data_IF_605782503223
#
_entry.id   IF_605782503223
#
_cell.length_a   1.000
_cell.length_b   1.000
_cell.length_c   1.000
_cell.angle_alpha   90.00
_cell.angle_beta   90.00
_cell.angle_gamma   90.00
#
_symmetry.space_group_name_H-M   'P 1'
#
loop_
_entity.id
_entity.type
_entity.pdbx_description
1 polymer ?
#
# COMPACT_ATOMS: atom_id res chain seq x y z
N UNK A 1 50.49 -64.90 -30.72
CA UNK A 1 49.98 -64.06 -30.06
C UNK A 1 48.22 -64.35 -29.62
N UNK A 2 47.63 -64.70 -28.82
CA UNK A 2 47.82 -64.27 -27.13
C UNK A 2 46.97 -62.93 -26.61
N UNK A 3 45.59 -63.74 -26.31
CA UNK A 3 44.79 -62.61 -25.61
C UNK A 3 44.20 -61.27 -26.19
N UNK A 4 42.90 -60.46 -25.35
CA UNK A 4 42.14 -60.92 -24.76
C UNK A 4 40.87 -60.61 -25.53
N UNK A 5 40.15 -61.65 -25.35
CA UNK A 5 38.70 -61.73 -24.91
C UNK A 5 37.62 -60.82 -24.93
N UNK A 6 36.24 -61.15 -25.46
CA UNK A 6 35.19 -62.02 -24.63
C UNK A 6 34.83 -61.47 -22.97
N UNK A 7 33.44 -61.78 -22.88
CA UNK A 7 32.55 -61.98 -23.81
C UNK A 7 31.30 -61.32 -22.50
N UNK A 8 29.62 -61.43 -23.28
CA UNK A 8 28.61 -61.55 -23.71
C UNK A 8 27.13 -60.81 -24.25
N UNK A 9 26.65 -60.64 -24.92
CA UNK A 9 26.24 -61.43 -25.91
C UNK A 9 24.31 -61.98 -24.98
N UNK A 10 23.06 -62.22 -25.38
CA UNK A 10 21.62 -62.51 -25.42
C UNK A 10 21.48 -61.96 -23.87
N UNK A 11 19.69 -61.35 -23.86
CA UNK A 11 19.02 -61.53 -24.69
C UNK A 11 17.88 -61.00 -24.34
N UNK A 12 16.68 -60.49 -25.74
CA UNK A 12 15.67 -60.46 -25.65
C UNK A 12 14.80 -60.29 -24.40
N UNK A 13 14.35 -58.97 -23.70
CA UNK A 13 12.64 -59.56 -23.88
C UNK A 13 11.65 -58.41 -24.12
N UNK A 14 10.30 -58.35 -24.63
CA UNK A 14 9.09 -57.42 -24.23
C UNK A 14 9.69 -55.94 -24.21
N UNK A 15 9.38 -55.92 -26.13
CA UNK A 15 8.52 -54.27 -26.18
C UNK A 15 7.19 -54.95 -25.92
N UNK A 16 6.63 -54.05 -24.99
CA UNK A 16 5.44 -53.25 -24.24
C UNK A 16 5.80 -52.97 -23.17
N UNK A 17 4.86 -52.24 -22.97
CA UNK A 17 4.07 -51.12 -21.66
C UNK A 17 4.96 -51.00 -20.72
N UNK A 18 5.48 -50.00 -21.49
CA UNK A 18 5.27 -48.51 -20.81
C UNK A 18 4.46 -47.40 -21.77
N UNK A 19 3.25 -47.53 -21.40
CA UNK A 19 2.98 -46.96 -19.85
C UNK A 19 2.31 -45.46 -19.88
N UNK A 20 0.86 -45.59 -20.61
CA UNK A 20 0.39 -44.29 -20.74
C UNK A 20 0.05 -43.98 -19.32
N UNK A 21 1.00 -43.40 -17.89
CA UNK A 21 0.57 -42.63 -16.79
C UNK A 21 -0.28 -41.46 -17.10
N UNK A 22 -1.49 -41.56 -17.32
CA UNK A 22 -2.36 -40.76 -16.71
C UNK A 22 -2.32 -39.24 -16.40
N UNK A 23 -2.19 -38.78 -17.94
CA UNK A 23 -3.16 -36.91 -17.79
C UNK A 23 -4.10 -37.12 -17.68
N UNK A 24 -4.46 -37.62 -15.91
CA UNK A 24 -6.22 -37.54 -15.77
C UNK A 24 -6.32 -36.22 -15.21
N UNK A 25 -6.12 -35.18 -16.86
CA UNK A 25 -7.45 -34.36 -16.34
C UNK A 25 -8.70 -34.33 -15.64
N UNK A 26 -8.74 -35.18 -14.26
CA UNK A 26 -9.38 -35.18 -13.48
C UNK A 26 -9.76 -33.63 -13.15
N UNK A 27 -11.17 -33.50 -13.70
CA UNK A 27 -11.79 -32.04 -13.57
C UNK A 27 -12.34 -31.70 -12.39
N UNK A 28 -11.66 -31.81 -11.43
CA UNK A 28 -11.59 -31.84 -10.09
C UNK A 28 -12.49 -30.65 -9.51
N UNK A 29 -13.54 -30.46 -9.06
CA UNK A 29 -13.85 -29.35 -8.75
C UNK A 29 -13.26 -28.18 -7.95
N UNK A 30 -13.37 -27.06 -7.91
CA UNK A 30 -12.50 -26.30 -6.72
C UNK A 30 -13.05 -26.96 -5.37
N UNK A 31 -14.39 -27.04 -4.69
CA UNK A 31 -14.51 -27.48 -3.46
C UNK A 31 -13.35 -28.83 -2.97
N UNK A 32 -13.68 -29.99 -4.01
CA UNK A 32 -12.84 -31.18 -3.72
C UNK A 32 -11.06 -31.03 -4.09
N UNK A 33 -10.65 -30.00 -4.76
CA UNK A 33 -9.22 -29.44 -4.38
C UNK A 33 -8.70 -28.77 -3.37
N UNK A 34 -10.06 -28.00 -2.82
CA UNK A 34 -9.68 -27.28 -1.79
C UNK A 34 -9.86 -28.26 -0.22
N UNK A 35 -10.61 -29.10 -0.38
CA UNK A 35 -11.05 -30.19 0.68
C UNK A 35 -10.00 -31.14 0.63
N UNK A 36 -9.50 -31.91 -0.38
CA UNK A 36 -8.28 -33.04 -0.45
C UNK A 36 -7.26 -31.69 0.13
N UNK A 37 -6.79 -30.84 -0.36
CA UNK A 37 -5.60 -29.75 -0.19
C UNK A 37 -5.78 -29.53 1.53
N UNK A 38 -6.66 -29.45 2.45
CA UNK A 38 -6.63 -28.66 3.62
C UNK A 38 -7.00 -29.75 4.82
N UNK A 39 -7.50 -31.16 4.05
CA UNK A 39 -7.43 -32.32 4.93
C UNK A 39 -6.45 -33.10 5.00
N UNK A 40 -5.33 -33.07 4.17
CA UNK A 40 -3.77 -33.16 4.03
C UNK A 40 -2.95 -32.68 4.69
N UNK A 41 -3.61 -31.39 5.71
CA UNK A 41 -2.67 -31.18 6.76
C UNK A 41 -3.71 -30.39 7.83
N UNK A 42 -4.56 -31.49 8.29
CA UNK A 42 -5.29 -30.81 9.71
C UNK A 42 -4.47 -32.37 10.48
N UNK A 43 -4.05 -33.08 10.41
CA UNK A 43 -3.00 -34.06 11.26
C UNK A 43 -1.45 -33.15 11.26
N UNK A 44 -1.23 -32.14 11.91
CA UNK A 44 0.22 -31.22 12.29
C UNK A 44 1.10 -31.88 12.41
N UNK A 45 2.25 -32.03 11.83
CA UNK A 45 3.65 -32.52 12.11
C UNK A 45 4.74 -31.99 11.77
N UNK A 46 5.41 -31.20 11.67
CA UNK A 46 7.07 -31.02 11.60
C UNK A 46 7.08 -29.80 10.24
N UNK A 47 8.28 -28.93 10.17
CA UNK A 47 8.71 -27.95 9.63
C UNK A 47 8.28 -28.22 8.10
N UNK A 48 8.66 -29.52 8.15
CA UNK A 48 8.93 -29.54 6.36
C UNK A 48 7.16 -29.07 5.72
N UNK A 49 6.39 -29.36 6.12
CA UNK A 49 4.84 -29.03 6.14
C UNK A 49 4.48 -28.18 5.58
N UNK A 50 5.31 -26.75 6.78
CA UNK A 50 4.83 -25.46 6.53
C UNK A 50 5.25 -25.24 5.11
N UNK A 51 6.38 -25.83 4.82
CA UNK A 51 7.00 -25.37 2.97
C UNK A 51 6.33 -26.31 2.31
N UNK A 52 5.91 -27.30 2.17
CA UNK A 52 5.31 -28.50 1.26
C UNK A 52 3.98 -27.58 0.89
N UNK A 53 3.32 -27.25 2.23
CA UNK A 53 1.93 -26.54 2.45
C UNK A 53 2.38 -25.17 1.20
N UNK A 54 2.91 -24.09 1.91
CA UNK A 54 3.00 -22.94 0.96
C UNK A 54 3.39 -22.83 -0.28
N UNK A 55 4.24 -23.95 -0.73
CA UNK A 55 4.60 -24.33 -2.23
C UNK A 55 3.47 -25.02 -2.94
N UNK A 56 2.27 -25.60 -2.61
CA UNK A 56 1.11 -26.27 -2.99
C UNK A 56 -0.02 -24.96 -3.32
N UNK A 57 -0.34 -24.48 -1.94
CA UNK A 57 -1.31 -23.03 -2.17
C UNK A 57 -0.30 -22.30 -3.20
N UNK A 58 0.71 -22.13 -3.78
CA UNK A 58 0.95 -21.15 -4.43
C UNK A 58 0.80 -21.88 -6.19
N UNK A 59 1.06 -22.72 -6.24
CA UNK A 59 1.22 -24.01 -7.38
C UNK A 59 -0.42 -24.17 -7.51
N UNK A 60 -1.28 -24.58 -6.83
CA UNK A 60 -2.30 -25.22 -6.88
C UNK A 60 -3.97 -24.88 -6.54
N UNK A 61 -3.36 -22.99 -5.82
CA UNK A 61 -4.88 -22.19 -5.67
C UNK A 61 -4.62 -21.14 -5.78
N UNK A 62 -3.47 -20.22 -5.70
CA UNK A 62 -3.23 -18.58 -5.88
C UNK A 62 -3.23 -18.82 -7.88
N UNK A 63 -3.22 -19.46 -8.27
CA UNK A 63 -2.77 -19.17 -10.14
C UNK A 63 -4.30 -19.64 -10.46
N UNK A 64 -4.90 -20.31 -9.78
CA UNK A 64 -6.23 -20.87 -9.99
C UNK A 64 -7.40 -19.96 -9.58
N UNK A 65 -7.86 -18.89 -10.07
CA UNK A 65 -9.32 -18.39 -9.94
C UNK A 65 -10.04 -18.92 -8.94
N UNK A 66 -10.48 -20.07 -9.29
CA UNK A 66 -11.73 -20.95 -9.22
C UNK A 66 -11.63 -21.66 -8.08
N UNK A 67 -10.15 -21.87 -8.16
CA UNK A 67 -9.65 -22.72 -6.52
C UNK A 67 -9.52 -21.45 -5.43
N UNK A 68 -8.92 -20.45 -5.80
CA UNK A 68 -8.67 -19.07 -5.03
C UNK A 68 -10.15 -18.96 -4.16
N UNK A 69 -10.88 -18.52 -5.25
CA UNK A 69 -12.39 -17.68 -4.93
C UNK A 69 -12.93 -19.23 -4.09
N UNK A 70 -13.14 -19.95 -4.30
CA UNK A 70 -13.40 -21.41 -3.55
C UNK A 70 -12.70 -21.36 -1.99
N UNK A 71 -11.24 -21.30 -2.00
CA UNK A 71 -10.46 -21.53 -0.84
C UNK A 71 -10.81 -20.28 0.46
N UNK A 72 -10.63 -19.29 -0.26
CA UNK A 72 -11.16 -18.04 0.37
C UNK A 72 -12.53 -18.19 0.99
N UNK A 73 -13.89 -18.53 0.05
CA UNK A 73 -14.99 -18.83 0.26
C UNK A 73 -15.20 -19.78 2.12
N UNK A 74 -14.40 -20.97 2.03
CA UNK A 74 -14.27 -22.36 2.72
C UNK A 74 -13.76 -21.81 4.36
N UNK A 75 -12.52 -21.11 3.68
CA UNK A 75 -11.56 -20.28 4.93
C UNK A 75 -12.79 -19.43 5.29
N UNK A 76 -13.21 -18.17 5.33
CA UNK A 76 -14.37 -17.27 5.61
C UNK A 76 -15.52 -18.17 6.65
N UNK A 77 -15.85 -19.52 5.95
CA UNK A 77 -17.09 -20.38 6.24
C UNK A 77 -16.55 -21.11 7.54
N UNK A 78 -14.90 -20.78 7.93
CA UNK A 78 -14.11 -21.62 9.12
C UNK A 78 -14.05 -23.22 8.94
N UNK A 79 -14.31 -24.02 7.84
CA UNK A 79 -14.38 -25.42 7.30
C UNK A 79 -12.79 -25.61 7.14
N UNK A 80 -11.71 -24.95 7.04
CA UNK A 80 -10.33 -25.46 6.79
C UNK A 80 -9.25 -25.67 8.18
N UNK A 81 -9.80 -26.59 8.83
CA UNK A 81 -8.80 -25.68 9.90
C UNK A 81 -7.41 -26.21 10.04
N UNK A 82 -7.02 -27.37 9.65
CA UNK A 82 -5.70 -27.02 8.87
C UNK A 82 -4.70 -25.97 8.15
N UNK A 83 -5.53 -25.91 6.98
CA UNK A 83 -4.97 -24.45 6.42
C UNK A 83 -5.29 -23.35 7.12
N UNK A 84 -6.25 -23.11 7.87
CA UNK A 84 -6.27 -22.36 8.73
C UNK A 84 -5.24 -22.18 9.86
N UNK A 85 -4.62 -23.46 10.14
CA UNK A 85 -3.86 -23.44 11.15
C UNK A 85 -2.19 -23.05 10.78
N UNK A 86 -2.04 -23.63 9.52
CA UNK A 86 -0.34 -23.72 8.95
C UNK A 86 -0.60 -22.38 8.28
N UNK A 87 -1.37 -21.32 7.30
CA UNK A 87 -1.86 -20.18 7.56
C UNK A 87 -1.41 -18.94 8.87
N UNK A 88 -1.87 -19.38 9.39
CA UNK A 88 -1.56 -18.62 11.01
C UNK A 88 -0.09 -18.69 11.33
N UNK A 89 0.26 -20.42 11.78
CA UNK A 89 2.39 -20.26 11.35
C UNK A 89 2.70 -19.34 10.46
N UNK A 90 2.61 -19.63 9.27
CA UNK A 90 2.95 -18.73 8.29
C UNK A 90 3.44 -17.11 8.28
N UNK A 91 2.15 -16.78 8.52
CA UNK A 91 1.83 -15.04 8.77
C UNK A 91 2.40 -15.14 10.18
N UNK A 92 2.68 -15.28 11.55
CA UNK A 92 3.33 -15.62 12.47
C UNK A 92 4.87 -15.30 12.10
N UNK A 93 5.48 -16.39 11.69
CA UNK A 93 6.87 -16.24 11.12
C UNK A 93 7.28 -15.54 10.39
N UNK A 94 6.37 -14.41 9.23
CA UNK A 94 6.09 -13.52 8.69
C UNK A 94 6.62 -12.05 9.92
N UNK A 95 5.49 -11.97 10.58
CA UNK A 95 5.60 -10.98 11.54
C UNK A 95 6.61 -10.65 12.92
N UNK A 96 7.14 -12.19 13.24
CA UNK A 96 7.98 -12.44 13.80
C UNK A 96 9.72 -11.89 13.47
N UNK A 97 9.79 -11.89 11.61
CA UNK A 97 11.04 -12.32 11.55
C UNK A 97 11.25 -10.70 11.42
N UNK A 98 12.66 -10.09 11.56
CA UNK A 98 13.22 -8.86 12.21
C UNK A 98 13.43 -8.19 10.80
N UNK A 99 14.08 -8.55 9.76
CA UNK A 99 14.32 -8.06 8.49
C UNK A 99 13.56 -8.65 7.14
N UNK A 100 11.86 -8.44 7.76
CA UNK A 100 11.29 -8.99 6.48
C UNK A 100 11.57 -8.08 5.14
N UNK A 101 11.18 -8.94 3.90
CA UNK A 101 11.62 -8.67 2.63
C UNK A 101 10.03 -9.94 1.74
N UNK A 102 9.14 -9.14 1.03
CA UNK A 102 7.93 -9.86 0.57
C UNK A 102 8.13 -10.47 -0.57
N UNK A 103 8.18 -11.95 -0.30
CA UNK A 103 8.48 -12.86 -2.06
C UNK A 103 7.36 -12.55 -2.76
N UNK A 104 7.73 -13.12 -3.76
CA UNK A 104 6.65 -13.25 -5.03
C UNK A 104 5.56 -14.68 -4.33
N UNK A 105 3.92 -14.54 -4.28
CA UNK A 105 3.06 -14.95 -3.90
C UNK A 105 2.76 -14.42 -2.37
N UNK A 106 3.67 -14.00 -1.45
CA UNK A 106 3.34 -14.03 0.08
C UNK A 106 1.85 -12.81 -0.20
N UNK A 107 2.00 -11.70 -0.65
CA UNK A 107 0.72 -11.15 -0.89
C UNK A 107 -0.26 -11.81 -1.09
N UNK A 108 -0.70 -13.02 -1.90
CA UNK A 108 -1.97 -13.82 -1.92
C UNK A 108 -2.02 -15.02 -1.08
N UNK A 109 -1.20 -14.88 0.33
CA UNK A 109 -1.24 -16.20 1.23
C UNK A 109 -1.29 -15.12 2.26
N UNK A 110 -0.96 -13.92 2.81
CA UNK A 110 -1.31 -12.37 3.07
C UNK A 110 -2.98 -12.22 3.30
N UNK A 111 -3.42 -12.30 1.93
CA UNK A 111 -4.65 -11.94 1.44
C UNK A 111 -5.34 -13.20 1.98
N UNK A 112 -5.50 -14.42 1.62
CA UNK A 112 -5.85 -15.52 2.37
C UNK A 112 -5.75 -15.64 3.84
N UNK A 113 -5.10 -15.06 4.77
CA UNK A 113 -5.11 -14.72 5.69
C UNK A 113 -5.78 -13.87 7.05
N UNK A 114 -5.90 -12.71 5.94
CA UNK A 114 -6.71 -11.35 6.21
C UNK A 114 -8.53 -12.32 5.49
N UNK A 115 -8.62 -13.25 4.89
CA UNK A 115 -9.73 -13.76 4.78
C UNK A 115 -10.16 -14.70 5.87
N UNK A 116 -9.49 -15.28 6.30
CA UNK A 116 -9.71 -16.11 7.29
C UNK A 116 -9.71 -15.84 8.77
N UNK A 117 -9.37 -14.13 8.60
CA UNK A 117 -9.78 -13.34 10.03
C UNK A 117 -8.55 -13.73 11.32
N UNK A 118 -7.39 -13.76 10.39
CA UNK A 118 -6.12 -14.01 11.20
C UNK A 118 -5.24 -12.79 11.87
N UNK A 119 -5.33 -13.09 13.09
CA UNK A 119 -5.05 -11.35 13.78
C UNK A 119 -3.22 -10.63 13.28
N UNK A 120 -2.58 -11.95 12.93
CA UNK A 120 -1.11 -11.72 13.10
C UNK A 120 -1.18 -10.94 11.38
N UNK A 121 -1.97 -11.05 10.77
CA UNK A 121 -1.80 -10.33 9.37
C UNK A 121 -1.64 -9.07 9.67
N UNK A 122 -2.33 -8.21 10.43
CA UNK A 122 -2.34 -6.93 10.73
C UNK A 122 -0.83 -6.46 11.16
N UNK A 123 0.06 -6.86 11.72
CA UNK A 123 1.41 -6.89 12.58
C UNK A 123 2.27 -6.64 10.74
N UNK A 124 1.75 -7.73 9.65
CA UNK A 124 2.78 -7.75 8.78
C UNK A 124 2.33 -6.57 7.45
N UNK A 125 0.70 -6.37 7.68
CA UNK A 125 0.39 -5.11 6.87
C UNK A 125 1.28 -3.80 7.65
N UNK A 126 0.98 -3.65 8.75
CA UNK A 126 1.81 -2.56 9.68
C UNK A 126 3.40 -2.28 9.11
N UNK A 127 4.04 -3.55 9.29
CA UNK A 127 5.47 -3.91 8.64
C UNK A 127 5.54 -3.61 7.29
N UNK A 128 4.82 -4.20 6.30
CA UNK A 128 4.87 -3.87 5.13
C UNK A 128 4.60 -2.07 4.46
N UNK A 129 3.75 -1.32 5.43
CA UNK A 129 3.62 -0.37 5.25
C UNK A 129 4.60 0.45 6.21
N UNK A 130 5.34 0.33 7.24
CA UNK A 130 6.30 0.85 7.65
C UNK A 130 7.69 0.82 6.27
N UNK A 131 7.90 -0.36 5.98
CA UNK A 131 8.71 -0.64 4.76
C UNK A 131 8.91 0.07 3.48
N UNK A 132 7.34 0.19 3.21
CA UNK A 132 7.24 1.00 1.92
C UNK A 132 6.42 -0.32 1.11
N UNK A 133 6.15 -1.00 1.00
CA UNK A 133 5.57 -1.58 0.20
C UNK A 133 4.13 -1.51 -0.50
N UNK A 134 4.37 -1.42 -1.82
CA UNK A 134 2.79 -1.94 -2.12
C UNK A 134 2.25 -3.04 -2.77
N UNK A 135 1.00 -2.84 -1.83
CA UNK A 135 0.63 -4.60 -2.00
C UNK A 135 -0.36 -4.92 -2.26
N UNK A 136 -0.93 -6.07 -2.99
CA UNK A 136 -2.08 -6.12 -3.44
C UNK A 136 -3.20 -6.72 -2.44
N UNK A 137 -2.81 -7.25 -0.78
CA UNK A 137 -3.73 -7.55 0.08
C UNK A 137 -5.19 -6.11 0.32
N UNK A 138 -4.53 -4.83 -0.20
CA UNK A 138 -5.19 -4.30 0.46
C UNK A 138 -6.77 -3.58 -0.30
N UNK A 139 -7.10 -4.42 -1.21
CA UNK A 139 -8.03 -4.87 -2.29
C UNK A 139 -8.98 -5.89 -1.17
N UNK A 140 -8.10 -6.73 -0.85
CA UNK A 140 -9.12 -7.67 0.01
C UNK A 140 -9.22 -7.39 1.41
N UNK A 141 -8.44 -6.71 1.97
CA UNK A 141 -8.71 -5.86 3.27
C UNK A 141 -9.96 -4.64 2.91
N UNK A 142 -10.21 -3.91 2.36
CA UNK A 142 -11.53 -2.63 2.22
C UNK A 142 -12.69 -4.19 2.08
N UNK A 143 -12.62 -5.08 1.21
CA UNK A 143 -13.67 -6.08 1.33
C UNK A 143 -14.09 -6.68 2.27
N UNK A 144 -13.16 -7.27 3.27
CA UNK A 144 -13.13 -7.67 4.50
C UNK A 144 -13.32 -7.65 5.88
N UNK A 145 -12.61 -6.62 5.88
CA UNK A 145 -12.09 -5.55 7.36
C UNK A 145 -12.55 -4.40 6.98
N UNK A 146 -13.45 -3.49 6.53
CA UNK A 146 -13.55 -2.43 6.56
C UNK A 146 -12.94 -1.55 7.65
N UNK A 147 -12.38 -1.85 8.75
CA UNK A 147 -12.38 -1.37 9.85
C UNK A 147 -10.65 -1.28 10.08
N UNK A 148 -10.23 -2.17 9.78
CA UNK A 148 -8.88 -2.36 9.63
C UNK A 148 -8.15 -1.93 8.48
N UNK A 149 -8.94 -2.10 7.08
CA UNK A 149 -8.50 -0.88 5.93
C UNK A 149 -8.57 0.54 6.24
N UNK A 150 -9.48 1.14 6.84
CA UNK A 150 -9.69 2.69 6.94
C UNK A 150 -8.20 2.54 8.28
N UNK A 151 -8.11 2.19 9.17
CA UNK A 151 -6.88 2.09 10.37
C UNK A 151 -5.73 2.09 9.27
N UNK A 152 -5.39 1.36 8.56
CA UNK A 152 -3.77 0.87 7.63
C UNK A 152 -3.97 2.13 6.86
N UNK A 153 -4.74 2.86 6.00
CA UNK A 153 -4.67 4.35 5.54
C UNK A 153 -4.79 5.23 6.65
N UNK A 154 -4.94 5.28 7.39
CA UNK A 154 -4.75 6.29 8.64
C UNK A 154 -3.01 6.53 9.01
N UNK A 155 -3.15 4.92 9.20
CA UNK A 155 -1.45 4.60 9.67
C UNK A 155 -0.69 5.09 9.26
N UNK A 156 -0.48 4.88 7.48
CA UNK A 156 0.20 5.24 6.33
C UNK A 156 0.24 6.83 6.53
N UNK A 157 -1.14 7.49 6.25
CA UNK A 157 -0.84 8.56 6.32
C UNK A 157 -0.10 9.65 7.32
N UNK A 158 -0.29 9.29 8.55
CA UNK A 158 0.26 9.54 9.41
C UNK A 158 1.90 9.19 9.45
N UNK A 159 2.49 8.11 8.84
CA UNK A 159 3.71 7.73 8.76
C UNK A 159 4.64 8.57 7.55
N UNK A 160 3.89 8.86 6.78
CA UNK A 160 4.17 9.84 5.49
C UNK A 160 4.72 11.06 5.72
N UNK A 161 3.24 11.34 6.76
CA UNK A 161 3.14 12.80 6.60
C UNK A 161 4.84 13.64 7.97
N UNK A 162 4.73 12.44 8.86
CA UNK A 162 5.66 12.42 9.84
C UNK A 162 7.26 12.32 8.98
N UNK A 163 7.26 11.51 8.10
CA UNK A 163 8.69 11.19 7.33
C UNK A 163 9.03 12.36 6.53
N UNK A 164 8.36 13.12 5.62
CA UNK A 164 8.72 14.38 5.19
C UNK A 164 8.38 15.46 6.31
N UNK A 165 8.20 15.48 7.16
CA UNK A 165 8.13 16.69 8.39
C UNK A 165 9.62 16.12 8.64
N UNK A 166 9.75 14.90 9.11
CA UNK A 166 11.47 14.83 9.64
C UNK A 166 12.23 15.10 8.96
N UNK A 167 12.19 14.67 7.61
CA UNK A 167 13.41 15.23 6.04
C UNK A 167 13.54 16.33 6.01
N UNK A 168 12.73 17.61 6.93
CA UNK A 168 12.94 18.84 6.07
C UNK A 168 14.16 19.32 7.39
N UNK A 169 14.26 18.31 8.40
CA UNK A 169 15.48 18.91 9.51
C UNK A 169 16.58 19.07 8.62
N UNK A 170 17.17 19.07 7.42
CA UNK A 170 18.06 19.14 6.72
C UNK A 170 17.74 20.20 5.27
N UNK A 171 18.16 21.31 5.37
CA UNK A 171 18.45 22.31 3.60
C UNK A 171 17.14 22.36 3.37
N UNK A 172 16.54 23.74 4.00
CA UNK A 172 15.70 24.72 2.97
C UNK A 172 15.45 25.55 3.80
N UNK A 173 16.91 26.56 4.31
CA UNK A 173 17.02 28.10 4.72
C UNK A 173 17.07 28.70 3.10
N UNK A 174 17.51 30.20 2.90
CA UNK A 174 17.29 31.01 1.83
C UNK A 174 17.98 30.75 0.51
N UNK A 175 17.66 31.23 -0.53
CA UNK A 175 18.31 30.98 -1.37
C UNK A 175 19.41 30.84 -1.78
N UNK A 176 19.80 29.88 -1.92
CA UNK A 176 21.21 29.37 -2.37
C UNK A 176 21.56 29.43 -3.75
N UNK A 177 22.31 29.70 -4.78
CA UNK A 177 23.12 29.52 -5.98
C UNK A 177 23.46 28.05 -6.52
N UNK A 178 22.61 27.08 -6.38
CA UNK A 178 22.22 25.95 -6.64
C UNK A 178 21.96 25.62 -8.11
N UNK A 179 23.20 26.28 -9.28
CA UNK A 179 23.23 25.67 -10.59
C UNK A 179 24.97 25.89 -10.57
N UNK A 180 25.65 26.07 -9.49
CA UNK A 180 27.11 25.50 -9.83
C UNK A 180 27.39 24.14 -9.20
N UNK A 181 27.37 23.76 -10.35
CA UNK A 181 28.18 22.30 -10.25
C UNK A 181 29.58 22.01 -10.15
N UNK A 182 30.28 21.71 -8.43
CA UNK A 182 31.65 21.87 -8.11
C UNK A 182 31.65 20.72 -7.38
N UNK A 183 32.27 19.40 -8.22
CA UNK A 183 32.72 17.99 -8.14
C UNK A 183 31.28 17.19 -8.44
N UNK A 184 31.67 15.86 -9.08
CA UNK A 184 31.18 14.69 -9.49
C UNK A 184 30.73 13.73 -8.69
N UNK A 185 30.53 12.82 -8.31
CA UNK A 185 30.19 11.67 -7.24
C UNK A 185 29.87 11.81 -5.71
N UNK A 186 28.40 12.57 -5.59
CA UNK A 186 27.52 12.47 -4.43
C UNK A 186 26.55 12.10 -5.03
N UNK A 187 26.24 10.45 -4.91
CA UNK A 187 24.63 9.85 -5.54
C UNK A 187 23.17 10.04 -5.14
N UNK A 188 22.02 10.11 -5.47
CA UNK A 188 21.18 10.27 -5.05
C UNK A 188 20.67 9.94 -3.55
N UNK A 189 20.64 10.82 -2.73
CA UNK A 189 20.38 10.84 -0.92
C UNK A 189 19.08 10.37 -0.59
N UNK A 190 18.01 9.69 -1.86
CA UNK A 190 16.71 9.75 -1.45
C UNK A 190 15.70 8.99 -2.04
N UNK A 191 15.94 7.95 -2.82
CA UNK A 191 15.35 7.00 -3.43
C UNK A 191 14.57 6.08 -2.26
N UNK A 192 14.79 6.07 -1.65
CA UNK A 192 14.11 5.25 0.21
C UNK A 192 12.99 5.80 0.54
N UNK A 193 13.18 6.92 1.08
CA UNK A 193 12.36 8.21 1.58
C UNK A 193 11.13 7.53 0.83
N UNK A 194 11.07 7.70 -0.20
CA UNK A 194 9.95 7.99 -1.34
C UNK A 194 9.38 6.52 -1.64
N UNK A 195 9.84 5.30 -1.07
CA UNK A 195 9.59 4.36 -0.95
C UNK A 195 8.07 4.17 -0.30
N UNK A 196 8.01 4.71 0.96
CA UNK A 196 6.82 5.02 1.33
C UNK A 196 5.62 5.73 0.98
N UNK A 197 5.89 6.29 0.55
CA UNK A 197 5.07 7.45 -0.35
C UNK A 197 4.34 6.75 -1.65
N UNK A 198 3.28 6.94 -1.84
CA UNK A 198 2.74 5.64 -3.35
C UNK A 198 1.57 6.70 -3.44
N UNK A 199 1.33 6.93 -4.67
CA UNK A 199 -0.01 7.30 -5.85
C UNK A 199 -1.06 7.07 -5.33
N UNK A 200 -0.82 5.56 -5.45
CA UNK A 200 -1.84 4.66 -5.38
C UNK A 200 -2.63 4.54 -4.07
N UNK A 201 -1.93 4.59 -3.08
CA UNK A 201 -2.36 4.76 -1.48
C UNK A 201 -2.91 5.80 -0.76
N UNK A 202 -2.53 7.21 -1.80
CA UNK A 202 -2.96 8.53 -1.74
C UNK A 202 -4.27 8.52 -2.05
N UNK A 203 -4.27 8.19 -3.79
CA UNK A 203 -5.80 8.20 -4.22
C UNK A 203 -6.87 7.82 -3.90
N UNK A 204 -6.21 6.02 -3.20
CA UNK A 204 -7.57 5.23 -2.02
C UNK A 204 -7.75 6.04 -0.99
N UNK A 205 -6.92 6.83 -0.28
CA UNK A 205 -7.20 7.62 0.84
C UNK A 205 -7.87 8.37 0.94
N UNK A 206 -7.93 8.97 -0.30
CA UNK A 206 -8.60 10.57 -0.61
C UNK A 206 -10.05 10.28 -1.11
N UNK A 207 -10.15 9.05 -2.09
CA UNK A 207 -11.68 8.52 -2.32
C UNK A 207 -12.54 7.67 -1.24
N UNK A 208 -11.63 7.15 -0.76
CA UNK A 208 -12.20 6.40 0.87
C UNK A 208 -12.96 7.70 2.13
N UNK A 209 -12.06 8.67 2.09
CA UNK A 209 -13.01 10.10 2.59
C UNK A 209 -13.48 10.79 1.97
N UNK A 210 -13.66 11.37 0.51
CA UNK A 210 -15.09 11.78 -0.21
C UNK A 210 -15.92 10.96 -0.16
N UNK A 211 -15.89 9.87 -0.17
CA UNK A 211 -17.16 8.78 -0.47
C UNK A 211 -17.66 8.45 1.21
N UNK A 212 -16.77 8.71 2.16
CA UNK A 212 -17.38 8.65 3.68
C UNK A 212 -17.70 9.99 4.18
N UNK A 213 -17.73 11.15 3.51
CA UNK A 213 -17.59 12.15 3.96
C UNK A 213 -17.36 12.46 4.94
N UNK A 214 -15.49 12.27 5.07
CA UNK A 214 -15.08 11.98 6.55
C UNK A 214 -14.69 13.22 7.61
N UNK A 215 -14.93 13.64 8.68
CA UNK A 215 -14.95 14.59 9.43
C UNK A 215 -13.62 14.71 9.98
N UNK A 216 -12.27 14.94 8.98
CA UNK A 216 -10.90 15.24 8.97
C UNK A 216 -10.78 16.21 10.24
N UNK A 217 -9.59 15.77 11.43
CA UNK A 217 -9.49 17.02 12.76
C UNK A 217 -7.96 17.28 11.86
N UNK A 218 -7.32 18.73 12.85
CA UNK A 218 -7.05 19.08 12.26
C UNK A 218 -5.10 18.70 12.37
N UNK A 219 -5.16 17.39 12.55
CA UNK A 219 -3.97 16.85 12.70
C UNK A 219 -3.81 15.83 11.57
N UNK A 220 -5.23 15.20 11.02
CA UNK A 220 -5.53 14.78 10.11
C UNK A 220 -5.31 15.53 8.90
N UNK A 221 -5.76 16.79 8.98
CA UNK A 221 -5.79 17.92 7.78
C UNK A 221 -3.90 18.00 7.77
N UNK A 222 -3.40 18.34 8.93
CA UNK A 222 -1.90 18.50 8.73
C UNK A 222 -1.46 17.16 8.49
N UNK A 223 -1.83 16.67 8.52
CA UNK A 223 -0.99 15.34 7.78
C UNK A 223 -1.15 14.74 5.74
N UNK A 224 -2.81 15.10 5.92
CA UNK A 224 -2.93 15.28 4.50
C UNK A 224 -2.23 16.77 3.48
N UNK A 225 -2.24 17.56 4.09
CA UNK A 225 -1.52 19.13 3.74
C UNK A 225 -0.05 18.74 3.59
N UNK A 226 0.72 18.09 4.26
CA UNK A 226 2.59 18.08 4.17
C UNK A 226 2.53 17.04 2.84
N UNK A 227 1.91 16.31 2.96
CA UNK A 227 2.15 15.03 1.17
C UNK A 227 1.28 15.83 0.31
N UNK A 228 0.36 16.63 -0.14
CA UNK A 228 0.09 17.13 -0.93
C UNK A 228 1.08 18.36 -1.54
N UNK A 229 1.32 18.64 -0.26
CA UNK A 229 2.89 19.97 -0.33
C UNK A 229 4.02 19.25 -1.10
N UNK A 230 4.58 18.09 -0.50
CA UNK A 230 5.74 17.75 -0.92
C UNK A 230 5.13 16.71 -2.70
N UNK A 231 4.31 16.64 -2.71
CA UNK A 231 3.79 15.79 -3.85
C UNK A 231 4.19 16.88 -5.05
N UNK A 232 4.67 16.10 -6.40
CA UNK A 232 4.77 17.14 -7.74
C UNK A 232 3.71 17.61 -8.19
N UNK A 233 4.07 18.14 -9.10
CA UNK A 233 3.10 19.05 -10.06
C UNK A 233 1.84 18.22 -10.25
N UNK A 234 2.30 17.24 -11.45
CA UNK A 234 1.00 15.95 -11.75
C UNK A 234 -0.06 15.45 -10.58
N UNK A 235 1.25 14.90 -9.34
CA UNK A 235 -0.02 14.60 -8.70
C UNK A 235 -0.54 15.21 -7.64
N UNK A 236 -0.41 16.23 -7.47
CA UNK A 236 -1.26 17.98 -7.42
C UNK A 236 -2.40 18.13 -7.63
N UNK A 237 -1.99 17.80 -9.07
CA UNK A 237 -3.31 18.22 -10.28
C UNK A 237 -4.54 16.66 -9.77
N UNK A 238 -3.72 15.76 -9.72
CA UNK A 238 -4.54 14.58 -9.38
C UNK A 238 -5.69 14.59 -8.44
N UNK A 239 -4.79 15.09 -7.05
CA UNK A 239 -5.15 14.96 -6.07
C UNK A 239 -5.92 16.14 -5.75
N UNK A 240 -5.85 17.69 -6.05
CA UNK A 240 -6.14 18.74 -5.38
C UNK A 240 -7.50 18.63 -5.77
N UNK A 241 -8.41 17.95 -6.56
CA UNK A 241 -9.98 17.95 -6.29
C UNK A 241 -11.01 17.22 -5.57
N UNK A 242 -10.03 16.15 -5.08
CA UNK A 242 -10.17 15.34 -3.55
C UNK A 242 -10.03 16.05 -2.91
N UNK A 243 -9.30 16.30 -2.59
CA UNK A 243 -8.67 17.60 -1.26
C UNK A 243 -9.50 18.29 -1.08
N UNK A 244 -10.02 18.96 -1.96
CA UNK A 244 -10.49 20.43 -2.11
C UNK A 244 -12.53 19.85 -1.78
N UNK A 245 -12.57 18.37 -2.05
CA UNK A 245 -13.65 18.42 -1.56
C UNK A 245 -14.03 17.18 -0.32
N UNK A 246 -12.93 17.02 0.49
CA UNK A 246 -12.36 16.96 1.78
C UNK A 246 -12.32 18.31 2.36
N UNK A 247 -11.96 18.99 2.41
CA UNK A 247 -11.53 20.22 2.69
C UNK A 247 -13.16 21.05 2.71
N UNK A 248 -13.96 21.00 1.95
CA UNK A 248 -15.21 21.65 1.78
C UNK A 248 -15.98 21.42 2.84
N UNK A 249 -16.17 20.15 3.75
CA UNK A 249 -17.02 19.53 4.57
C UNK A 249 -16.51 20.43 5.72
N UNK A 250 -15.17 20.69 6.43
CA UNK A 250 -14.56 20.94 7.30
C UNK A 250 -13.71 22.15 7.18
N UNK A 251 -14.27 23.10 6.48
CA UNK A 251 -13.09 24.59 6.32
C UNK A 251 -12.71 24.98 7.61
N UNK A 252 -12.98 25.01 8.38
CA UNK A 252 -12.71 25.15 9.83
C UNK A 252 -11.29 24.79 10.26
N UNK A 253 -11.43 22.91 10.33
CA UNK A 253 -10.22 22.43 11.00
C UNK A 253 -9.06 22.39 9.46
N UNK A 254 -9.69 22.57 8.17
CA UNK A 254 -8.54 22.87 7.28
C UNK A 254 -7.48 24.24 7.06
N UNK A 255 -8.48 25.17 7.59
CA UNK A 255 -7.34 26.61 7.97
C UNK A 255 -6.62 26.31 9.23
N UNK A 256 -7.22 25.67 10.29
CA UNK A 256 -6.45 26.05 11.37
C UNK A 256 -4.89 24.78 11.05
N UNK A 257 -5.64 23.58 10.20
CA UNK A 257 -4.31 23.18 9.80
C UNK A 257 -3.40 23.98 9.03
N UNK A 258 -3.87 24.46 7.52
CA UNK A 258 -3.06 25.36 6.99
C UNK A 258 -2.13 26.58 7.87
N UNK A 259 -2.78 27.31 8.96
CA UNK A 259 -2.00 28.12 9.54
C UNK A 259 -0.89 27.49 10.29
N UNK A 260 -0.64 26.39 10.80
CA UNK A 260 0.34 25.51 11.17
C UNK A 260 1.22 25.28 10.40
N UNK A 261 1.04 24.78 8.90
CA UNK A 261 1.82 24.37 7.91
C UNK A 261 3.22 25.70 8.03
N UNK A 262 4.31 25.41 7.31
CA UNK A 262 5.43 25.96 6.62
C UNK A 262 4.52 26.34 5.13
N UNK A 263 6.08 27.69 5.29
CA UNK A 263 5.52 28.64 4.13
C UNK A 263 5.35 27.90 2.81
N UNK A 264 6.05 27.11 1.93
CA UNK A 264 6.47 26.08 1.11
C UNK A 264 5.11 25.22 0.84
N UNK A 265 4.08 25.27 2.13
CA UNK A 265 3.36 23.96 2.00
C UNK A 265 2.00 24.78 1.69
N UNK A 266 2.18 26.34 2.47
CA UNK A 266 0.84 27.00 2.11
C UNK A 266 0.79 27.52 0.70
N UNK A 267 1.83 27.81 0.37
CA UNK A 267 1.99 28.45 -1.13
C UNK A 267 1.55 27.25 -1.78
N UNK A 268 1.43 25.95 -1.76
CA UNK A 268 1.20 24.85 -2.61
C UNK A 268 -0.37 24.41 -2.27
N UNK A 269 -0.53 24.57 -1.38
CA UNK A 269 -2.21 24.65 -0.84
C UNK A 269 -3.23 26.14 -1.25
N UNK A 270 -1.89 27.00 -1.16
CA UNK A 270 -3.00 28.15 -1.74
C UNK A 270 -4.00 28.56 -2.53
N UNK A 271 -3.60 27.87 -3.66
CA UNK A 271 -4.82 27.70 -5.09
C UNK A 271 -5.75 26.55 -4.35
N UNK A 272 -5.57 25.73 -3.29
CA UNK A 272 -6.98 25.41 -3.79
C UNK A 272 -7.67 25.84 -2.40
N UNK A 273 -7.55 26.63 -1.48
CA UNK A 273 -7.86 27.26 -1.08
C UNK A 273 -9.24 28.50 -1.76
N UNK A 274 -8.61 29.00 -2.48
CA UNK A 274 -9.41 29.61 -3.63
C UNK A 274 -10.39 29.12 -4.74
N UNK A 275 -9.93 27.53 -4.88
CA UNK A 275 -10.97 26.46 -5.68
C UNK A 275 -12.14 26.18 -4.28
N UNK A 276 -12.23 26.30 -3.10
CA UNK A 276 -12.70 25.71 -2.04
C UNK A 276 -13.73 26.91 -2.33
N UNK A 277 -13.78 27.92 -1.67
CA UNK A 277 -14.28 29.45 -1.71
C UNK A 277 -15.25 29.10 -0.35
N UNK A 278 -16.14 30.23 -0.10
CA UNK A 278 -16.31 30.45 1.33
C UNK A 278 -16.76 31.43 2.03
N UNK A 279 -17.25 32.43 3.39
CA UNK A 279 -16.74 33.25 3.79
C UNK A 279 -15.67 33.23 4.79
N UNK A 280 -15.35 31.95 5.27
CA UNK A 280 -14.21 31.66 6.25
C UNK A 280 -12.91 31.29 5.12
N UNK A 281 -12.67 30.89 4.26
CA UNK A 281 -11.74 31.23 3.11
C UNK A 281 -12.04 33.07 2.93
N UNK A 282 -12.39 33.99 2.65
CA UNK A 282 -12.59 34.94 2.20
C UNK A 282 -12.54 35.74 3.44
N UNK A 283 -12.14 35.44 4.83
CA UNK A 283 -11.45 35.46 5.88
C UNK A 283 -10.30 35.52 5.95
N UNK A 284 -9.82 34.48 5.72
CA UNK A 284 -8.29 33.85 5.75
C UNK A 284 -7.66 34.55 5.15
N UNK A 285 -7.86 34.82 3.56
CA UNK A 285 -7.34 35.18 2.86
C UNK A 285 -6.69 36.78 3.05
N UNK A 286 -8.10 37.44 3.99
CA UNK A 286 -7.54 38.49 4.16
C UNK A 286 -6.83 38.86 5.92
N UNK A 287 -7.14 37.67 6.45
CA UNK A 287 -5.83 37.66 7.26
C UNK A 287 -4.37 37.47 6.70
N UNK A 288 -4.09 36.35 6.00
CA UNK A 288 -2.82 36.16 5.78
C UNK A 288 -2.25 37.25 4.33
N UNK A 289 -3.36 38.11 3.91
CA UNK A 289 -2.34 39.54 3.21
C UNK A 289 -1.99 40.56 3.96
N UNK A 290 -3.05 40.70 5.40
CA UNK A 290 -2.34 41.25 6.28
C UNK A 290 -1.14 41.10 7.42
N UNK A 291 -1.32 40.02 7.54
CA UNK A 291 -0.40 39.21 9.11
C UNK A 291 0.55 38.00 8.89
N UNK A 292 0.08 37.60 7.24
CA UNK A 292 1.79 36.58 7.31
C UNK A 292 2.87 36.65 6.85
N UNK A 293 3.81 35.77 7.39
CA UNK A 293 5.59 36.16 8.17
C UNK A 293 6.31 36.47 6.40
N UNK A 294 5.58 35.42 5.34
CA UNK A 294 6.21 35.68 4.34
C UNK A 294 6.03 36.56 3.60
N UNK A 295 6.33 37.49 2.97
CA UNK A 295 5.88 38.80 2.46
C UNK A 295 5.18 38.29 1.02
N UNK A 296 5.64 37.68 -0.13
CA UNK A 296 5.26 36.95 -0.93
C UNK A 296 3.61 36.10 -0.96
N UNK A 297 3.57 35.69 0.39
CA UNK A 297 2.11 34.95 0.59
C UNK A 297 1.22 36.22 1.05
N UNK A 298 1.40 37.45 1.71
CA UNK A 298 0.74 38.29 1.44
C UNK A 298 0.41 39.61 -0.16
N UNK A 299 1.50 39.10 -0.54
CA UNK A 299 1.38 39.56 -2.11
C UNK A 299 0.18 38.56 -2.85
N UNK A 300 0.49 37.53 -3.01
CA UNK A 300 -0.51 36.55 -3.33
C UNK A 300 -1.55 36.71 -2.61
N UNK A 301 -1.96 37.08 -1.99
CA UNK A 301 -3.17 36.87 -0.92
C UNK A 301 -3.76 38.06 -1.37
N UNK A 302 -2.86 39.08 -1.48
CA UNK A 302 -3.56 40.50 -2.02
C UNK A 302 -4.24 40.54 -3.40
N UNK A 303 -3.39 39.88 -4.37
CA UNK A 303 -3.44 39.50 -5.52
C UNK A 303 -5.26 38.76 -6.14
N UNK A 304 -4.88 38.02 -4.90
CA UNK A 304 -6.70 37.70 -5.01
C UNK A 304 -7.95 37.93 -4.39
N UNK A 305 -7.38 38.80 -3.17
CA UNK A 305 -8.53 39.52 -2.74
C UNK A 305 -8.69 40.48 -4.16
N UNK A 306 -7.86 41.49 -4.77
CA UNK A 306 -8.13 42.09 -5.95
C UNK A 306 -9.45 41.18 -7.34
N UNK A 307 -8.68 40.27 -7.58
CA UNK A 307 -9.37 39.06 -8.74
C UNK A 307 -10.97 39.05 -8.08
N UNK A 308 -10.89 38.91 -7.06
CA UNK A 308 -12.18 38.63 -5.90
C UNK A 308 -13.28 40.30 -5.89
N UNK A 309 -12.52 41.15 -5.59
CA UNK A 309 -13.22 42.19 -5.66
C UNK A 309 -13.90 43.04 -7.26
N UNK A 310 -12.70 42.89 -8.10
CA UNK A 310 -13.26 43.07 -9.89
C UNK A 310 -14.21 42.60 -10.15
N UNK A 311 -14.62 40.70 -9.47
CA UNK A 311 -15.36 40.19 -10.27
C UNK A 311 -16.86 40.64 -9.29
N UNK A 312 -17.18 41.53 -8.66
CA UNK A 312 -17.90 42.16 -8.31
C UNK A 312 -18.60 43.60 -8.83
N UNK A 313 -18.35 43.87 -10.21
CA UNK A 313 -18.22 45.28 -10.58
C UNK A 313 -18.91 44.51 -12.00
#
# INVERSE_FOLDING_TARGET
MINKKIIILFSILSLNAFGQDKTLNENISPQKKVAKLCSEFETGKSFNYLKDFIERIKNEVLLNEKVRVQFAKDLNSKKLKGCENLLREYVLNMANKKDYEPQLGEQGLLSLAIIAGIPEANNVIEKEINEGRLSSWIDTLNSTDDKAYIKALNNWVLKIAKAIRESENSSLSEISDYGKIENENVDLKNPDKFRIWTPILMNRYLIENVKRKSKLNEEEFSNLNIIYGASTTSYREIFGDEIAKIARNNVEKWILSFRKEKAWVQFRLFPLMERIGGGEIKREVIWISKHHQSEKMRAIALSTLEKIAIKQR
#
